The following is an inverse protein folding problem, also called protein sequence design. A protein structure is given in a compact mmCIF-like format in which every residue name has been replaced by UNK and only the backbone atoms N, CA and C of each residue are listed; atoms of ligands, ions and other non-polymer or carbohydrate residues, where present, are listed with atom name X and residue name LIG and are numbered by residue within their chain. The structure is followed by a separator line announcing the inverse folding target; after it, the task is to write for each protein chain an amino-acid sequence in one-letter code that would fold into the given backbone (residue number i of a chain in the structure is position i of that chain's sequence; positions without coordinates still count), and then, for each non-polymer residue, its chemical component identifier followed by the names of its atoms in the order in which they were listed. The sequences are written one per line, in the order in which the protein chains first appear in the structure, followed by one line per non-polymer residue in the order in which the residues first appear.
data_IF_512509374520
#
_entry.id   IF_512509374520
#
_cell.length_a   1.000
_cell.length_b   1.000
_cell.length_c   1.000
_cell.angle_alpha   90.00
_cell.angle_beta   90.00
_cell.angle_gamma   90.00
#
_symmetry.space_group_name_H-M   'P 1'
#
loop_
_entity.id
_entity.type
_entity.pdbx_description
1 polymer ?
#
# COMPACT_ATOMS: atom_id res chain seq x y z
N UNK A 1 -37.48 7.70 -5.68
CA UNK A 1 -37.17 8.72 -4.79
C UNK A 1 -35.96 8.82 -4.58
N UNK A 2 -35.62 10.06 -4.81
CA UNK A 2 -33.58 10.32 -4.98
C UNK A 2 -33.06 10.22 -3.41
N UNK A 3 -32.38 9.10 -3.61
CA UNK A 3 -31.75 8.89 -2.13
C UNK A 3 -30.59 9.01 -1.60
N UNK A 4 -29.84 10.54 -3.07
CA UNK A 4 -28.73 10.92 -2.59
C UNK A 4 -28.64 11.40 -1.51
N UNK A 5 -29.84 12.12 -0.57
CA UNK A 5 -29.19 12.74 0.28
C UNK A 5 -29.24 11.65 2.00
N UNK A 6 -29.95 10.70 1.49
CA UNK A 6 -29.14 9.75 2.32
C UNK A 6 -27.78 8.48 2.49
N UNK A 7 -27.39 8.56 1.48
CA UNK A 7 -26.43 8.22 0.99
C UNK A 7 -24.93 8.66 1.04
N UNK A 8 -25.20 9.97 1.51
CA UNK A 8 -23.89 10.91 2.15
C UNK A 8 -24.10 10.94 3.41
N UNK A 9 -22.54 10.30 4.29
CA UNK A 9 -22.47 10.76 5.87
C UNK A 9 -21.68 11.82 5.78
N UNK A 10 -21.29 12.97 6.13
CA UNK A 10 -22.72 13.65 6.48
C UNK A 10 -23.20 14.31 4.85
N UNK A 11 -24.50 14.50 4.97
CA UNK A 11 -24.97 15.00 3.82
C UNK A 11 -24.55 15.95 2.51
N UNK A 12 -24.31 16.17 1.08
CA UNK A 12 -23.76 17.41 0.70
C UNK A 12 -25.07 18.46 1.22
N UNK A 13 -24.11 19.52 2.07
CA UNK A 13 -24.55 20.73 2.31
C UNK A 13 -25.57 21.22 1.28
N UNK A 14 -25.28 21.51 -0.28
CA UNK A 14 -25.43 22.15 -1.39
C UNK A 14 -26.79 21.80 -1.68
N UNK A 15 -26.67 19.96 -1.73
CA UNK A 15 -28.11 19.34 -2.10
C UNK A 15 -29.30 18.97 -0.74
N UNK A 16 -28.84 19.32 0.63
CA UNK A 16 -29.82 19.41 1.52
C UNK A 16 -30.53 20.53 1.21
N UNK A 17 -29.89 21.89 1.00
CA UNK A 17 -30.45 23.08 1.02
C UNK A 17 -31.58 23.05 -0.48
N UNK A 18 -30.67 22.50 -1.35
CA UNK A 18 -31.78 22.51 -2.76
C UNK A 18 -32.80 21.20 -2.31
N UNK A 19 -32.96 20.40 -1.69
CA UNK A 19 -34.01 19.34 -1.32
C UNK A 19 -35.07 20.24 -0.68
N UNK A 20 -34.36 20.91 0.78
CA UNK A 20 -35.25 21.86 1.54
C UNK A 20 -36.44 23.23 0.67
N UNK A 21 -35.58 23.42 -0.10
CA UNK A 21 -36.22 24.96 -0.86
C UNK A 21 -37.30 24.44 -2.00
N UNK A 22 -36.87 22.98 -2.43
CA UNK A 22 -38.35 22.27 -3.20
C UNK A 22 -39.04 21.79 -2.27
N UNK A 23 -39.00 21.44 -0.93
CA UNK A 23 -39.94 20.58 -0.06
C UNK A 23 -41.03 21.53 0.62
N UNK A 24 -40.29 23.16 0.51
CA UNK A 24 -41.02 24.12 0.72
C UNK A 24 -41.81 25.04 -0.02
N UNK A 25 -41.40 25.15 -1.26
CA UNK A 25 -42.26 25.41 -2.75
C UNK A 25 -43.35 24.33 -2.76
N UNK A 26 -43.03 23.29 -2.37
CA UNK A 26 -44.48 21.97 -3.03
C UNK A 26 -45.22 22.13 -1.48
N UNK A 27 -45.13 21.81 -0.40
CA UNK A 27 -45.91 22.74 1.16
C UNK A 27 -46.91 24.14 0.54
N UNK A 28 -45.73 25.17 0.19
CA UNK A 28 -46.75 26.40 -0.33
C UNK A 28 -47.94 25.83 -1.47
N UNK A 29 -47.64 25.43 -1.97
CA UNK A 29 -48.58 25.23 -3.55
C UNK A 29 -50.00 24.17 -2.99
N UNK A 30 -49.35 23.16 -2.34
CA UNK A 30 -50.73 22.41 -1.57
C UNK A 30 -51.35 22.92 -0.44
N UNK A 31 -52.81 23.14 -0.92
CA UNK A 31 -53.53 23.53 0.35
C UNK A 31 -54.58 22.03 0.51
N UNK A 32 -55.25 21.31 1.72
CA UNK A 32 -55.07 22.55 2.91
C UNK A 32 -54.27 21.63 4.32
N UNK A 33 -52.54 21.59 3.78
CA UNK A 33 -52.14 21.24 4.56
C UNK A 33 -52.27 22.03 6.27
N UNK A 34 -52.76 21.35 7.20
CA UNK A 34 -52.86 22.38 8.84
C UNK A 34 -51.81 23.00 8.88
N UNK A 35 -52.02 24.41 9.33
CA UNK A 35 -50.91 25.31 9.50
C UNK A 35 -49.75 24.86 10.53
N UNK A 36 -49.94 24.46 11.18
CA UNK A 36 -48.88 23.79 12.22
C UNK A 36 -47.98 23.11 11.91
N UNK A 37 -48.69 21.72 10.80
CA UNK A 37 -47.53 21.17 10.25
C UNK A 37 -46.49 21.72 9.43
N UNK A 38 -46.71 22.75 8.64
CA UNK A 38 -46.23 23.79 7.68
C UNK A 38 -45.03 24.05 8.56
N UNK A 39 -45.29 24.87 9.89
CA UNK A 39 -44.31 25.63 10.63
C UNK A 39 -43.47 24.83 11.02
N UNK A 40 -44.13 23.45 11.78
CA UNK A 40 -42.83 22.51 12.11
C UNK A 40 -41.69 21.58 11.25
N UNK A 41 -42.31 21.75 10.13
CA UNK A 41 -41.65 21.28 9.06
C UNK A 41 -40.28 21.99 8.58
N UNK A 42 -40.87 24.06 8.48
CA UNK A 42 -39.60 24.61 7.98
C UNK A 42 -38.89 25.00 9.53
N UNK A 43 -39.57 24.40 10.93
CA UNK A 43 -38.69 24.79 11.49
C UNK A 43 -37.30 23.82 11.95
N UNK A 44 -38.01 21.98 11.44
CA UNK A 44 -37.03 21.35 11.21
C UNK A 44 -36.16 21.53 10.33
N UNK A 45 -36.66 21.91 8.93
CA UNK A 45 -35.49 22.01 8.08
C UNK A 45 -34.59 23.17 8.03
N UNK A 46 -34.46 24.17 8.81
CA UNK A 46 -34.01 25.21 8.99
C UNK A 46 -32.68 24.67 10.55
N UNK A 47 -33.52 23.45 11.77
CA UNK A 47 -32.67 22.86 12.42
C UNK A 47 -31.67 21.90 11.94
N UNK A 48 -31.78 21.28 11.27
CA UNK A 48 -31.12 20.66 10.30
C UNK A 48 -29.90 21.12 9.64
N UNK A 49 -30.38 22.28 8.51
CA UNK A 49 -29.64 23.31 7.91
C UNK A 49 -28.30 23.80 8.64
N UNK A 50 -28.80 24.11 9.95
CA UNK A 50 -27.93 24.74 10.94
C UNK A 50 -26.92 23.50 11.88
N UNK A 51 -27.75 22.45 12.16
CA UNK A 51 -26.65 21.25 12.53
C UNK A 51 -25.94 21.04 11.53
N UNK A 52 -26.11 20.91 10.47
CA UNK A 52 -25.38 20.44 9.46
C UNK A 52 -23.71 21.58 8.85
N UNK A 53 -24.33 22.58 9.22
CA UNK A 53 -23.37 23.70 9.01
C UNK A 53 -22.35 23.60 9.99
N UNK A 54 -23.08 23.58 11.80
CA UNK A 54 -22.17 23.02 13.01
C UNK A 54 -21.41 21.84 12.52
N UNK A 55 -21.34 20.50 11.88
CA UNK A 55 -20.88 19.66 12.06
C UNK A 55 -19.95 19.51 10.85
N UNK A 56 -20.09 20.25 9.54
CA UNK A 56 -18.95 20.82 8.99
C UNK A 56 -18.30 21.51 9.70
N UNK A 57 -18.26 22.74 9.79
CA UNK A 57 -16.97 23.49 11.02
C UNK A 57 -16.20 22.54 12.05
N UNK A 58 -16.99 22.01 12.76
CA UNK A 58 -16.63 20.83 13.59
C UNK A 58 -15.86 20.02 13.14
N UNK A 59 -15.86 19.06 12.39
CA UNK A 59 -15.28 18.13 11.40
C UNK A 59 -14.09 18.77 10.88
N UNK A 60 -13.88 20.64 10.22
CA UNK A 60 -12.46 21.10 9.61
C UNK A 60 -11.66 21.34 11.16
N UNK A 61 -12.54 21.86 12.13
CA UNK A 61 -11.38 22.37 13.53
C UNK A 61 -10.72 21.31 14.03
N UNK A 62 -11.40 19.79 13.58
CA UNK A 62 -10.97 18.78 14.51
C UNK A 62 -9.95 18.07 13.50
N UNK A 63 -9.88 18.37 12.39
CA UNK A 63 -8.82 17.97 11.41
C UNK A 63 -8.02 19.19 11.61
N UNK A 64 -7.73 20.25 11.43
CA UNK A 64 -6.69 21.42 11.85
C UNK A 64 -5.99 21.21 13.12
N UNK A 65 -6.76 20.87 14.13
CA UNK A 65 -6.34 20.72 15.42
C UNK A 65 -5.26 18.92 15.29
N UNK A 66 -5.90 17.96 14.93
CA UNK A 66 -4.82 16.53 14.41
C UNK A 66 -3.80 16.87 13.63
N UNK A 67 -3.45 17.89 12.57
CA UNK A 67 -2.70 18.32 11.76
C UNK A 67 -1.53 18.91 12.82
N UNK A 68 -2.23 20.04 13.73
CA UNK A 68 -1.21 20.76 14.52
C UNK A 68 -0.52 19.60 15.25
N UNK A 69 -1.47 18.78 15.98
CA UNK A 69 -0.98 17.74 16.64
C UNK A 69 0.05 16.88 16.24
N UNK A 70 -0.29 16.59 15.21
CA UNK A 70 1.10 15.64 14.14
C UNK A 70 1.97 16.41 14.40
N UNK A 71 1.90 17.53 13.47
CA UNK A 71 3.38 18.70 13.82
C UNK A 71 3.78 18.93 14.53
N UNK A 72 3.51 18.92 16.08
CA UNK A 72 3.71 19.12 16.99
C UNK A 72 4.54 17.81 17.65
N UNK A 73 3.92 16.49 17.61
CA UNK A 73 4.71 15.21 17.66
C UNK A 73 5.71 14.79 16.81
N UNK A 74 5.64 15.29 16.01
CA UNK A 74 7.00 15.31 14.82
C UNK A 74 8.05 15.67 15.66
N UNK A 75 9.00 14.96 16.17
CA UNK A 75 10.45 15.54 16.45
C UNK A 75 10.80 16.13 14.90
N UNK A 76 11.37 17.17 15.06
CA UNK A 76 11.85 17.71 14.06
C UNK A 76 14.22 17.90 14.04
N UNK A 77 14.32 17.56 15.25
CA UNK A 77 15.88 17.29 15.68
C UNK A 77 15.67 15.99 16.30
N UNK A 78 17.48 15.81 16.85
CA UNK A 78 18.01 14.74 17.67
C UNK A 78 17.81 13.13 17.09
N UNK A 79 18.61 12.68 18.31
CA UNK A 79 18.65 10.84 17.77
C UNK A 79 17.64 10.45 16.84
N UNK A 80 16.17 10.75 17.72
CA UNK A 80 15.14 9.97 16.94
C UNK A 80 15.44 10.09 15.33
N UNK A 81 15.29 11.37 14.72
CA UNK A 81 15.22 11.72 13.79
C UNK A 81 16.24 10.83 12.58
N UNK A 82 17.61 11.07 13.35
CA UNK A 82 18.91 10.26 12.65
C UNK A 82 18.94 9.02 12.59
N UNK A 83 17.93 8.11 13.69
CA UNK A 83 18.17 6.95 13.67
C UNK A 83 16.42 6.61 12.82
N UNK A 84 15.78 7.16 11.89
CA UNK A 84 14.20 6.82 11.93
C UNK A 84 14.02 6.21 10.19
N UNK A 85 15.24 6.40 9.27
CA UNK A 85 15.32 5.52 8.44
C UNK A 85 17.14 5.09 8.43
N UNK A 86 17.24 4.36 9.95
CA UNK A 86 18.61 3.77 9.73
C UNK A 86 18.20 2.37 10.43
N UNK A 87 18.51 1.48 10.16
CA UNK A 87 18.57 -0.15 10.68
C UNK A 87 19.17 -0.04 11.78
N UNK A 88 19.15 -0.11 13.16
CA UNK A 88 19.79 0.36 14.57
C UNK A 88 19.76 -1.50 14.98
N UNK A 89 20.77 -2.05 14.36
CA UNK A 89 21.10 -3.38 15.33
C UNK A 89 21.79 -3.08 16.69
N UNK A 90 21.61 -4.16 17.45
CA UNK A 90 22.37 -4.30 18.92
C UNK A 90 23.71 -5.16 18.05
N UNK A 91 24.78 -5.20 18.94
CA UNK A 91 25.93 -6.18 18.50
C UNK A 91 25.54 -7.45 18.80
N UNK A 92 24.79 -7.82 19.88
CA UNK A 92 24.42 -9.11 19.94
C UNK A 92 23.51 -9.59 18.06
N UNK A 93 22.73 -8.72 17.63
CA UNK A 93 21.57 -9.70 16.83
C UNK A 93 22.43 -9.53 15.84
N UNK A 94 23.70 -8.46 15.36
CA UNK A 94 24.18 -8.25 14.45
C UNK A 94 24.91 -10.07 14.16
N UNK A 95 25.48 -10.47 15.63
CA UNK A 95 26.05 -11.62 15.80
C UNK A 95 25.65 -12.66 15.54
N UNK A 96 24.48 -13.02 15.80
CA UNK A 96 23.17 -13.84 16.06
C UNK A 96 22.89 -14.17 14.17
N UNK A 97 22.46 -13.18 13.70
CA UNK A 97 22.46 -13.27 12.48
C UNK A 97 23.56 -13.77 11.70
N UNK A 98 25.20 -13.39 11.85
CA UNK A 98 26.42 -13.77 11.40
C UNK A 98 26.22 -14.93 11.56
N UNK A 99 26.12 -15.72 12.86
CA UNK A 99 26.39 -16.97 13.52
C UNK A 99 25.05 -18.22 12.41
N UNK A 100 23.66 -17.84 12.40
CA UNK A 100 22.87 -18.29 11.23
C UNK A 100 23.07 -17.97 10.29
N UNK A 101 23.54 -17.33 9.30
CA UNK A 101 24.51 -17.03 7.93
C UNK A 101 25.30 -17.70 8.22
N UNK A 102 26.29 -17.93 8.67
CA UNK A 102 27.36 -19.13 8.74
C UNK A 102 26.95 -20.67 8.64
N UNK A 103 25.86 -21.13 9.61
CA UNK A 103 25.31 -22.54 9.89
C UNK A 103 24.44 -22.73 8.00
N UNK A 104 23.70 -21.67 7.90
CA UNK A 104 23.14 -21.58 6.62
C UNK A 104 23.70 -22.11 5.74
N UNK A 105 25.00 -21.35 5.48
CA UNK A 105 26.09 -21.14 4.47
C UNK A 105 26.74 -22.79 4.38
N UNK A 106 26.77 -23.40 5.96
CA UNK A 106 27.87 -24.84 6.10
C UNK A 106 26.97 -25.80 5.60
N UNK A 107 25.54 -25.48 5.79
CA UNK A 107 24.64 -26.57 5.41
C UNK A 107 24.65 -26.51 4.22
N UNK A 108 24.43 -25.14 3.47
CA UNK A 108 24.75 -25.32 1.66
C UNK A 108 26.20 -25.93 1.54
N UNK A 109 26.18 -26.99 1.09
CA UNK A 109 26.93 -27.25 0.65
C UNK A 109 27.51 -27.20 -0.66
N UNK A 110 28.88 -26.37 -0.71
CA UNK A 110 29.45 -25.76 -2.11
C UNK A 110 28.82 -27.13 -3.18
N UNK A 111 28.28 -26.76 -4.27
CA UNK A 111 28.79 -27.71 -5.62
C UNK A 111 29.26 -27.90 -6.11
N UNK A 112 30.94 -28.86 -5.87
CA UNK A 112 31.91 -28.77 -5.88
C UNK A 112 31.29 -29.96 -6.91
N UNK A 113 30.90 -30.56 -7.30
CA UNK A 113 30.19 -31.60 -8.79
C UNK A 113 30.15 -30.99 -9.67
N UNK A 114 29.57 -29.53 -9.72
CA UNK A 114 28.95 -28.76 -10.62
C UNK A 114 30.21 -28.70 -11.92
N UNK A 115 31.68 -28.22 -10.93
CA UNK A 115 33.02 -27.54 -11.57
C UNK A 115 33.41 -29.02 -11.83
N UNK A 116 33.78 -29.85 -11.26
CA UNK A 116 34.56 -31.08 -11.49
C UNK A 116 33.67 -31.72 -13.08
N UNK A 117 32.21 -31.93 -13.33
CA UNK A 117 31.29 -32.61 -14.02
C UNK A 117 31.95 -31.65 -15.65
N UNK A 118 32.13 -29.97 -15.28
CA UNK A 118 32.38 -29.00 -17.09
C UNK A 118 33.81 -29.53 -17.04
N UNK A 119 34.77 -30.06 -16.11
CA UNK A 119 35.98 -30.28 -16.32
C UNK A 119 36.77 -31.66 -17.10
N UNK A 120 35.79 -32.76 -16.49
CA UNK A 120 35.29 -34.24 -17.31
C UNK A 120 34.84 -34.46 -18.46
N UNK A 121 33.96 -33.40 -19.08
CA UNK A 121 33.43 -33.57 -19.99
C UNK A 121 34.41 -32.82 -21.42
N UNK A 122 35.35 -31.88 -20.76
CA UNK A 122 36.19 -30.94 -21.50
C UNK A 122 37.33 -32.04 -21.84
N UNK A 123 38.04 -33.13 -20.89
CA UNK A 123 38.95 -34.26 -21.42
C UNK A 123 38.47 -35.18 -22.16
N UNK A 124 37.38 -35.37 -21.64
CA UNK A 124 36.86 -37.14 -22.71
C UNK A 124 36.36 -36.42 -23.90
N UNK A 125 36.27 -35.07 -24.62
CA UNK A 125 36.22 -34.91 -25.47
C UNK A 125 37.48 -34.64 -26.43
N UNK A 126 38.44 -34.12 -25.57
CA UNK A 126 39.88 -34.11 -26.08
C UNK A 126 40.97 -35.21 -26.05
N UNK A 127 40.24 -36.53 -25.49
CA UNK A 127 41.00 -37.91 -25.50
C UNK A 127 40.06 -38.50 -27.17
N UNK A 128 38.64 -37.91 -27.15
CA UNK A 128 38.11 -38.47 -28.08
C UNK A 128 38.61 -38.27 -29.49
N UNK A 129 39.12 -36.90 -29.68
CA UNK A 129 39.37 -36.35 -31.07
C UNK A 129 41.47 -36.87 -31.17
N UNK A 130 41.78 -37.03 -29.99
CA UNK A 130 42.94 -37.84 -29.93
C UNK A 130 43.15 -39.03 -30.45
N UNK A 131 41.95 -39.68 -30.65
CA UNK A 131 41.92 -41.36 -30.94
C UNK A 131 41.49 -41.07 -32.05
N UNK A 132 40.66 -40.56 -33.00
CA UNK A 132 40.88 -39.78 -34.02
C UNK A 132 41.53 -40.07 -35.30
N UNK A 133 42.41 -38.97 -34.07
CA UNK A 133 43.51 -38.37 -35.30
C UNK A 133 44.46 -39.37 -35.32
N UNK A 134 44.19 -40.46 -34.61
CA UNK A 134 45.70 -41.53 -34.75
C UNK A 134 45.10 -42.83 -35.66
N UNK A 135 43.86 -42.60 -35.61
CA UNK A 135 43.11 -43.73 -36.39
C UNK A 135 43.03 -43.97 -37.90
N UNK A 136 43.40 -42.89 -38.75
CA UNK A 136 43.21 -42.12 -39.80
C UNK A 136 44.87 -42.43 -40.78
N UNK A 137 45.28 -42.64 -39.88
CA UNK A 137 46.80 -42.65 -41.12
C UNK A 137 47.81 -44.25 -41.21
N UNK A 138 46.95 -45.05 -41.56
CA UNK A 138 47.50 -46.67 -41.51
C UNK A 138 47.14 -47.25 -42.04
N UNK A 139 46.34 -46.75 -43.52
CA UNK A 139 45.99 -47.81 -44.89
C UNK A 139 46.79 -47.46 -46.14
N UNK A 140 47.52 -47.68 -46.48
CA UNK A 140 47.92 -47.85 -47.90
C UNK A 140 49.53 -48.88 -48.23
N UNK A 141 48.91 -49.76 -49.07
CA UNK A 141 49.48 -50.73 -49.53
C UNK A 141 51.07 -50.52 -50.65
N UNK A 142 51.46 -51.36 -50.59
CA UNK A 142 52.40 -51.86 -51.22
C UNK A 142 52.58 -51.31 -52.87
N UNK A 143 54.01 -51.37 -53.30
CA UNK A 143 54.38 -52.04 -54.37
C UNK A 143 55.91 -52.29 -54.49
#
# INVERSE_FOLDING_TARGET
LDLLLLNSSPPDGTELRIANALLHSELNKKQPLLLPAKRYTKRITYALETAQSENALLRKRLVDAELLLQARKQRKKGKRIALKSKFVFSTQEVLEIAKQAELEAAQKKPNKNAKQRAKDILFEEVEKEALETISSDSDSDCI
#
